data_IF_252747789989
#
_entry.id   IF_252747789989
#
_cell.length_a   1.000
_cell.length_b   1.000
_cell.length_c   1.000
_cell.angle_alpha   90.00
_cell.angle_beta   90.00
_cell.angle_gamma   90.00
#
_symmetry.space_group_name_H-M   'P 1'
#
loop_
_entity.id
_entity.type
_entity.pdbx_description
1 polymer ?
#
# COMPACT_ATOMS: atom_id res chain seq x y z
N UNK A 1 22.62 -20.70 -30.86
CA UNK A 1 21.98 -19.08 -30.83
C UNK A 1 20.37 -19.46 -30.54
N UNK A 2 19.61 -20.10 -31.64
CA UNK A 2 17.94 -19.99 -31.32
C UNK A 2 17.84 -20.75 -29.70
N UNK A 3 18.66 -21.52 -29.10
CA UNK A 3 18.08 -22.30 -27.83
C UNK A 3 17.96 -20.70 -26.52
N UNK A 4 19.23 -19.99 -26.88
CA UNK A 4 19.00 -19.03 -25.86
C UNK A 4 17.94 -18.02 -25.84
N UNK A 5 17.80 -17.85 -27.14
CA UNK A 5 16.28 -16.74 -27.21
C UNK A 5 14.62 -17.12 -26.62
N UNK A 6 14.63 -18.80 -26.86
CA UNK A 6 13.72 -19.84 -26.50
C UNK A 6 13.44 -19.98 -24.94
N UNK A 7 14.89 -19.49 -24.21
CA UNK A 7 15.27 -19.89 -22.87
C UNK A 7 14.73 -18.34 -22.11
N UNK A 8 15.18 -17.02 -22.83
CA UNK A 8 14.84 -16.12 -22.36
C UNK A 8 13.31 -15.66 -22.85
N UNK A 9 12.41 -15.69 -23.77
CA UNK A 9 11.33 -15.62 -23.90
C UNK A 9 10.27 -16.60 -22.57
N UNK A 10 11.20 -17.78 -22.69
CA UNK A 10 10.20 -18.84 -21.61
C UNK A 10 10.20 -18.52 -20.51
N UNK A 11 11.61 -17.59 -19.85
CA UNK A 11 11.37 -16.91 -18.59
C UNK A 11 10.64 -15.38 -18.64
N UNK A 12 10.63 -14.47 -19.39
CA UNK A 12 10.04 -13.56 -19.64
C UNK A 12 8.12 -13.56 -19.46
N UNK A 13 7.71 -14.65 -20.34
CA UNK A 13 6.30 -15.74 -20.29
C UNK A 13 6.20 -15.63 -18.96
N UNK A 14 7.05 -16.32 -18.24
CA UNK A 14 6.73 -16.88 -16.93
C UNK A 14 6.70 -16.07 -15.71
N UNK A 15 7.58 -14.89 -15.83
CA UNK A 15 7.33 -13.55 -14.86
C UNK A 15 6.32 -13.08 -15.36
N UNK A 16 5.81 -12.59 -16.36
CA UNK A 16 4.49 -11.84 -16.96
C UNK A 16 3.08 -13.06 -16.57
N UNK A 17 3.70 -14.28 -16.76
CA UNK A 17 2.98 -15.20 -15.93
C UNK A 17 2.48 -15.07 -14.64
N UNK A 18 3.32 -15.31 -13.96
CA UNK A 18 3.29 -15.16 -12.35
C UNK A 18 2.86 -13.71 -11.92
N UNK A 19 3.16 -12.66 -12.53
CA UNK A 19 2.78 -11.14 -11.93
C UNK A 19 1.34 -11.24 -12.09
N UNK A 20 0.81 -12.08 -13.61
CA UNK A 20 -0.15 -11.93 -14.13
C UNK A 20 -1.49 -12.74 -13.01
N UNK A 21 -0.87 -13.69 -12.92
CA UNK A 21 -1.52 -14.54 -11.81
C UNK A 21 -1.61 -14.26 -10.46
N UNK A 22 -0.55 -13.47 -9.87
CA UNK A 22 -1.27 -12.73 -8.80
C UNK A 22 -1.68 -11.52 -8.86
N UNK A 23 -2.03 -10.54 -10.12
CA UNK A 23 -3.11 -9.57 -10.53
C UNK A 23 -4.42 -10.34 -10.65
N UNK A 24 -4.68 -11.67 -10.70
CA UNK A 24 -5.80 -12.45 -10.68
C UNK A 24 -6.27 -12.90 -9.36
N UNK A 25 -5.56 -13.42 -8.89
CA UNK A 25 -6.49 -13.42 -7.36
C UNK A 25 -6.80 -12.55 -6.49
N UNK A 26 -8.03 -12.28 -6.22
CA UNK A 26 -8.53 -11.44 -5.74
C UNK A 26 -8.36 -11.36 -4.18
N UNK A 27 -7.34 -11.77 -3.71
CA UNK A 27 -6.79 -11.40 -2.24
C UNK A 27 -5.90 -11.12 -2.16
N UNK A 28 -5.14 -10.45 -2.94
CA UNK A 28 -3.75 -9.33 -2.01
C UNK A 28 -3.28 -7.99 -1.91
N UNK A 29 -4.62 -7.30 -2.60
CA UNK A 29 -4.72 -5.99 -2.82
C UNK A 29 -5.82 -5.77 -1.60
N UNK A 30 -5.94 -4.72 -1.00
CA UNK A 30 -6.73 -3.98 -0.64
C UNK A 30 -6.72 -2.74 -1.43
N UNK A 31 -7.27 -3.35 -2.45
CA UNK A 31 -8.61 -2.49 -3.31
C UNK A 31 -9.41 -1.73 -2.90
N UNK A 32 -9.60 -0.50 -2.24
CA UNK A 32 -10.52 0.36 -1.86
C UNK A 32 -11.31 -0.12 -2.52
N UNK A 33 -12.66 -0.80 -1.76
CA UNK A 33 -14.11 -0.69 -2.84
C UNK A 33 -14.18 0.30 -2.97
N UNK A 34 -14.40 1.13 -4.17
CA UNK A 34 -14.75 2.41 -4.66
C UNK A 34 -15.92 2.34 -3.64
N UNK A 35 -15.62 3.39 -2.94
CA UNK A 35 -16.98 4.03 -1.88
C UNK A 35 -16.85 3.34 -0.09
N UNK A 36 -16.18 2.09 -0.26
CA UNK A 36 -15.55 1.75 0.85
C UNK A 36 -14.06 1.79 1.19
N UNK A 37 -13.62 3.00 2.18
CA UNK A 37 -12.31 3.58 2.12
C UNK A 37 -11.96 3.07 4.00
N UNK A 38 -11.64 1.85 3.90
CA UNK A 38 -10.93 1.50 5.41
C UNK A 38 -9.56 2.38 6.23
N UNK A 39 -10.23 3.39 6.78
CA UNK A 39 -9.01 4.85 7.58
C UNK A 39 -8.53 4.63 8.26
N UNK A 40 -8.17 2.76 8.84
CA UNK A 40 -7.49 2.42 10.05
C UNK A 40 -7.93 1.27 10.49
N UNK A 41 -6.88 0.19 10.60
CA UNK A 41 -7.46 -0.90 10.84
C UNK A 41 -6.53 -1.27 12.58
N UNK A 42 -7.12 -1.46 13.53
CA UNK A 42 -6.09 -1.79 15.06
C UNK A 42 -6.48 -3.71 14.94
N UNK A 43 -5.16 -4.50 15.42
CA UNK A 43 -5.74 -5.85 15.78
C UNK A 43 -5.46 -5.21 17.56
N UNK A 44 -6.75 -6.05 17.82
CA UNK A 44 -6.83 -6.07 19.51
C UNK A 44 -6.57 -7.45 20.44
N UNK A 45 -6.49 -8.04 19.30
CA UNK A 45 -6.46 -9.43 20.42
C UNK A 45 -5.76 -10.32 18.99
N UNK A 46 -5.72 -12.03 19.36
CA UNK A 46 -4.96 -12.96 18.16
C UNK A 46 -5.83 -12.73 16.99
N UNK A 47 -7.18 -12.68 17.17
CA UNK A 47 -8.44 -13.11 16.05
C UNK A 47 -8.93 -11.84 16.27
N UNK A 48 -9.32 -10.75 16.64
CA UNK A 48 -9.95 -9.64 16.80
C UNK A 48 -9.34 -8.40 16.20
N UNK A 49 -10.03 -7.77 15.38
CA UNK A 49 -9.82 -6.67 15.26
C UNK A 49 -10.56 -5.48 14.53
N UNK A 50 -10.54 -4.31 15.24
CA UNK A 50 -10.75 -3.22 15.07
C UNK A 50 -10.70 -2.70 13.78
N UNK A 51 -11.59 -2.08 13.04
CA UNK A 51 -11.55 -1.18 11.76
C UNK A 51 -12.18 -0.27 11.49
N UNK A 52 -11.95 0.79 10.75
CA UNK A 52 -12.78 2.31 10.77
C UNK A 52 -13.02 1.87 9.17
N UNK A 53 -13.88 2.14 8.91
CA UNK A 53 -14.17 1.73 7.51
C UNK A 53 -15.21 3.13 7.30
N UNK A 54 -14.88 3.73 6.68
CA UNK A 54 -15.64 5.28 5.84
C UNK A 54 -16.75 4.91 4.48
N UNK A 55 -17.92 4.95 4.67
CA UNK A 55 -18.90 4.72 3.76
C UNK A 55 -19.97 5.52 3.43
N UNK A 56 -19.83 6.50 2.21
CA UNK A 56 -20.47 7.21 1.87
C UNK A 56 -20.19 8.34 2.76
N UNK A 57 -19.10 9.00 3.38
CA UNK A 57 -19.10 10.13 3.87
C UNK A 57 -19.40 10.37 5.66
N UNK A 58 -19.56 9.23 5.72
CA UNK A 58 -19.58 8.61 7.22
C UNK A 58 -18.61 7.57 7.50
N UNK A 59 -17.75 7.90 8.66
CA UNK A 59 -17.02 6.48 9.80
C UNK A 59 -17.51 6.05 10.28
N UNK A 60 -17.57 4.76 10.12
CA UNK A 60 -17.83 3.55 10.71
C UNK A 60 -17.06 2.99 11.99
N UNK A 61 -16.96 2.76 13.17
CA UNK A 61 -15.85 1.48 13.56
C UNK A 61 -16.69 0.32 13.57
N UNK A 62 -16.08 -0.43 13.00
CA UNK A 62 -16.24 -2.05 12.91
C UNK A 62 -15.28 -2.94 13.69
N UNK A 63 -16.12 -3.71 14.97
CA UNK A 63 -15.38 -4.67 15.17
C UNK A 63 -15.51 -6.15 14.27
N UNK A 64 -14.51 -6.68 14.36
CA UNK A 64 -14.01 -8.07 13.32
C UNK A 64 -13.51 -8.93 14.13
N UNK A 65 -14.35 -9.76 14.10
CA UNK A 65 -13.91 -11.20 15.10
C UNK A 65 -13.87 -12.23 14.47
N UNK A 66 -13.49 -13.14 15.07
CA UNK A 66 -13.86 -14.95 14.56
C UNK A 66 -14.93 -15.37 14.53
N UNK A 67 -15.74 -15.03 15.11
CA UNK A 67 -17.08 -15.18 14.78
C UNK A 67 -18.23 -14.11 14.35
N UNK A 68 -17.43 -12.81 13.87
CA UNK A 68 -18.91 -12.00 12.72
C UNK A 68 -18.08 -10.44 13.10
N UNK A 69 -18.70 -9.72 12.24
CA UNK A 69 -18.28 -8.04 11.81
C UNK A 69 -19.91 -7.65 12.93
N UNK A 70 -19.26 -6.58 14.01
CA UNK A 70 -20.08 -5.85 14.56
C UNK A 70 -19.78 -4.50 14.20
N UNK A 71 -20.77 -3.81 14.08
CA UNK A 71 -21.20 -2.13 14.29
C UNK A 71 -21.21 -1.37 15.48
N UNK A 72 -19.60 -1.13 15.68
CA UNK A 72 -19.61 -0.54 17.28
C UNK A 72 -19.97 1.08 17.44
N UNK A 73 -19.93 1.77 16.56
CA UNK A 73 -20.04 2.97 16.76
C UNK A 73 -19.78 4.03 15.24
N UNK A 74 -20.84 4.84 15.00
CA UNK A 74 -20.51 5.76 14.31
C UNK A 74 -19.89 6.68 14.59
N UNK A 75 -18.78 7.31 14.11
CA UNK A 75 -18.15 8.36 14.62
C UNK A 75 -18.34 9.61 13.41
N UNK A 76 -19.12 10.52 14.21
CA UNK A 76 -19.69 12.65 13.63
C UNK A 76 -18.27 12.92 13.61
N UNK A 77 -17.21 12.05 13.56
CA UNK A 77 -16.07 13.37 13.49
C UNK A 77 -15.11 12.36 12.79
N UNK A 78 -14.57 12.89 11.92
CA UNK A 78 -13.86 12.05 11.15
C UNK A 78 -12.58 11.55 11.88
N UNK A 79 -12.02 10.42 11.90
CA UNK A 79 -10.48 10.70 12.34
C UNK A 79 -9.53 11.12 11.48
N UNK A 80 -8.40 11.63 12.04
CA UNK A 80 -7.94 12.12 11.23
C UNK A 80 -6.72 11.25 10.38
N UNK A 81 -7.18 11.10 9.04
CA UNK A 81 -6.39 10.49 7.90
C UNK A 81 -4.65 10.39 8.34
N UNK A 82 -4.33 9.26 8.80
CA UNK A 82 -2.73 8.97 8.52
C UNK A 82 -2.13 9.69 7.05
N UNK A 83 -1.68 10.80 6.55
CA UNK A 83 -1.20 11.34 5.85
C UNK A 83 -0.94 10.45 5.03
N UNK A 84 -0.29 9.97 3.55
CA UNK A 84 -0.07 8.85 2.92
C UNK A 84 1.45 9.20 3.18
N UNK A 85 2.15 8.32 4.18
CA UNK A 85 3.52 8.48 3.67
C UNK A 85 4.04 8.87 2.81
N UNK A 86 4.55 9.88 3.14
CA UNK A 86 5.35 10.42 1.69
C UNK A 86 6.75 9.74 1.44
N UNK A 87 6.16 9.33 0.48
CA UNK A 87 7.70 8.57 -0.27
C UNK A 87 8.90 10.11 -0.68
N UNK A 88 10.02 9.83 0.04
CA UNK A 88 10.64 11.01 -1.02
C UNK A 88 10.25 11.39 -1.79
N UNK A 89 10.29 12.35 -2.38
CA UNK A 89 10.01 12.59 -3.87
C UNK A 89 11.22 12.49 -4.78
N UNK A 90 11.52 11.95 -5.12
CA UNK A 90 13.08 11.12 -6.41
C UNK A 90 13.40 12.19 -7.20
N UNK A 91 12.46 12.94 -7.31
CA UNK A 91 12.54 14.21 -8.54
C UNK A 91 13.21 15.77 -7.86
N UNK A 92 13.21 15.58 -6.29
CA UNK A 92 13.57 17.08 -5.80
C UNK A 92 14.91 16.36 -5.29
N UNK A 93 15.44 15.57 -5.34
CA UNK A 93 16.91 14.95 -4.32
C UNK A 93 18.07 15.90 -5.12
N UNK A 94 18.31 16.74 -4.64
CA UNK A 94 19.75 17.68 -5.28
C UNK A 94 20.37 16.63 -5.95
N UNK A 95 20.67 17.23 -7.20
CA UNK A 95 21.63 16.04 -7.80
C UNK A 95 23.33 15.77 -6.84
N UNK A 96 23.34 14.47 -7.23
CA UNK A 96 24.57 14.12 -6.68
C UNK A 96 25.76 15.05 -6.79
N UNK A 97 26.04 15.27 -7.86
CA UNK A 97 27.11 15.98 -8.01
C UNK A 97 27.04 17.37 -7.55
N UNK A 98 25.91 18.34 -7.14
CA UNK A 98 25.59 19.33 -5.93
C UNK A 98 26.46 19.00 -4.33
N UNK A 99 25.78 17.74 -4.03
CA UNK A 99 26.40 17.44 -2.91
C UNK A 99 27.66 17.24 -3.11
N UNK A 100 28.56 16.75 -3.69
CA UNK A 100 29.55 16.67 -3.85
C UNK A 100 30.80 17.86 -3.82
N UNK A 101 30.33 19.06 -4.99
CA UNK A 101 30.91 20.25 -4.78
C UNK A 101 30.57 20.93 -3.35
N UNK A 102 29.09 21.16 -2.63
CA UNK A 102 29.36 21.27 -1.51
C UNK A 102 30.34 20.82 0.07
N UNK A 103 30.21 19.69 -0.34
CA UNK A 103 31.50 19.35 0.22
C UNK A 103 33.02 19.49 0.06
N UNK A 104 33.10 19.61 -1.23
CA UNK A 104 34.52 20.17 -1.82
C UNK A 104 34.77 21.84 -1.48
N UNK A 105 33.56 22.75 -1.38
CA UNK A 105 33.47 23.93 -1.32
C UNK A 105 33.76 24.18 -0.22
N UNK A 106 33.36 23.67 1.02
CA UNK A 106 33.38 23.62 2.80
C UNK A 106 34.82 23.44 3.05
N UNK A 107 35.93 22.82 2.62
CA UNK A 107 36.92 22.23 2.73
C UNK A 107 38.04 23.12 2.25
N UNK A 108 38.09 24.18 2.28
CA UNK A 108 38.46 25.42 1.36
C UNK A 108 38.68 26.87 2.53
#
# INVERSE_FOLDING_TARGET
MFGAVLALLAVLALIVGLGWVLRRMPGSGFRPAEGLRVVASLTVGAKERVVVVEVNGEQLLLGVTAGGINALHRLPEPLPTPAPARLPDFKHLPNFAQMLQQRLRKDS
#
